data_IF_258327931568
#
_entry.id   IF_258327931568
#
_cell.length_a   1.000
_cell.length_b   1.000
_cell.length_c   1.000
_cell.angle_alpha   90.00
_cell.angle_beta   90.00
_cell.angle_gamma   90.00
#
_symmetry.space_group_name_H-M   'P 1'
#
loop_
_entity.id
_entity.type
_entity.pdbx_description
1 polymer ?
#
# COMPACT_ATOMS: atom_id res chain seq x y z
N UNK A 1 15.24 -12.21 -3.37
CA UNK A 1 14.61 -11.89 -2.10
C UNK A 1 13.41 -10.79 -1.95
N UNK A 2 12.44 -10.94 -1.04
CA UNK A 2 11.83 -9.77 -0.78
C UNK A 2 11.16 -9.68 0.44
N UNK A 3 10.85 -8.71 1.32
CA UNK A 3 10.13 -8.56 2.29
C UNK A 3 8.92 -7.73 1.55
N UNK A 4 7.64 -7.69 2.53
CA UNK A 4 6.54 -6.95 2.59
C UNK A 4 5.84 -6.77 4.05
N UNK A 5 6.34 -5.64 4.55
CA UNK A 5 5.63 -5.33 5.90
C UNK A 5 4.74 -3.57 5.52
N UNK A 6 4.02 -2.97 5.39
CA UNK A 6 2.96 -1.95 5.37
C UNK A 6 4.08 -1.45 6.35
N UNK A 7 4.42 -1.25 7.45
CA UNK A 7 4.99 -0.26 8.80
C UNK A 7 6.51 0.02 8.16
N UNK A 8 7.24 -0.68 7.15
CA UNK A 8 8.04 -0.35 6.90
C UNK A 8 8.64 0.88 6.55
N UNK A 9 7.63 1.88 5.87
CA UNK A 9 7.71 3.32 5.95
C UNK A 9 8.17 3.86 6.87
N UNK A 10 8.97 3.22 8.29
CA UNK A 10 8.87 4.01 9.67
C UNK A 10 10.52 3.69 9.42
N UNK A 11 11.13 2.42 8.91
CA UNK A 11 12.43 2.40 8.54
C UNK A 11 13.05 2.86 7.34
N UNK A 12 12.46 3.67 6.72
CA UNK A 12 13.41 3.90 5.22
C UNK A 12 14.57 4.06 5.17
N UNK A 13 14.61 4.85 6.33
CA UNK A 13 16.23 5.39 6.47
C UNK A 13 17.39 4.41 7.04
N UNK A 14 17.02 3.55 7.81
CA UNK A 14 17.51 2.28 8.16
C UNK A 14 18.14 1.29 7.17
N UNK A 15 16.14 1.03 6.54
CA UNK A 15 16.83 -0.12 5.22
C UNK A 15 17.97 0.09 4.51
N UNK A 16 17.58 1.95 4.37
CA UNK A 16 18.89 1.94 3.06
C UNK A 16 20.24 2.32 3.55
N UNK A 17 20.04 3.06 5.06
CA UNK A 17 21.97 2.61 5.45
C UNK A 17 22.42 1.45 5.40
N UNK A 18 21.56 0.14 6.16
CA UNK A 18 21.97 -1.10 6.14
C UNK A 18 22.26 -2.20 5.11
N UNK A 19 20.95 -1.66 3.60
CA UNK A 19 21.23 -2.27 2.66
C UNK A 19 20.93 -1.49 1.73
N UNK A 20 22.10 -0.85 0.95
CA UNK A 20 22.27 0.47 -0.05
C UNK A 20 22.15 0.04 -0.96
N UNK A 21 21.33 -1.46 -1.28
CA UNK A 21 21.37 -1.84 -2.91
C UNK A 21 19.89 -1.98 -2.58
N UNK A 22 19.24 -2.05 -1.16
CA UNK A 22 17.77 -2.87 -2.00
C UNK A 22 16.95 -1.66 -2.81
N UNK A 23 15.93 -2.16 -3.40
CA UNK A 23 14.82 -1.38 -3.65
C UNK A 23 13.57 -1.20 -2.89
N UNK A 24 13.47 0.32 -2.42
CA UNK A 24 12.33 0.24 -1.69
C UNK A 24 10.93 0.55 -2.52
N UNK A 25 10.27 -0.29 -2.96
CA UNK A 25 8.57 -0.06 -3.20
C UNK A 25 7.92 0.71 -1.88
N UNK A 26 7.06 1.73 -2.73
CA UNK A 26 6.47 2.03 -2.26
C UNK A 26 4.91 2.42 -2.30
N UNK A 27 3.56 1.49 -1.98
CA UNK A 27 2.84 1.34 -2.45
C UNK A 27 1.28 2.55 -2.39
N UNK A 28 1.62 3.71 -2.28
CA UNK A 28 0.07 4.72 -2.10
C UNK A 28 -1.13 3.53 -2.69
N UNK A 29 -1.93 4.27 -2.21
CA UNK A 29 -3.64 4.34 -2.56
C UNK A 29 -4.18 5.51 -2.05
N UNK A 30 -5.41 5.74 -2.71
CA UNK A 30 -6.45 6.77 -2.04
C UNK A 30 -6.51 6.51 -0.26
N UNK A 31 -6.75 8.18 -0.03
CA UNK A 31 -6.46 7.82 1.42
C UNK A 31 -8.01 7.27 2.61
N UNK A 32 -8.82 7.32 1.84
CA UNK A 32 -10.49 7.64 2.47
C UNK A 32 -10.65 6.06 2.06
N UNK A 33 -10.24 5.46 0.77
CA UNK A 33 -10.00 4.36 0.49
C UNK A 33 -9.38 3.19 1.44
N UNK A 34 -8.09 3.64 1.90
CA UNK A 34 -7.04 3.17 2.50
C UNK A 34 -7.62 2.96 4.00
N UNK A 35 -7.98 4.26 4.88
CA UNK A 35 -8.34 3.58 5.94
C UNK A 35 -9.67 3.61 6.00
N UNK A 36 -10.58 3.53 5.01
CA UNK A 36 -11.92 2.46 5.08
C UNK A 36 -11.40 0.82 5.23
N UNK A 37 -10.58 1.05 4.26
CA UNK A 37 -9.80 -0.62 4.39
C UNK A 37 -9.45 -1.26 5.74
N UNK A 38 -8.62 -0.41 6.39
CA UNK A 38 -7.89 -0.58 7.92
C UNK A 38 -9.21 -0.93 8.69
N UNK A 39 -10.21 0.01 8.86
CA UNK A 39 -11.57 -0.07 9.51
C UNK A 39 -12.32 -0.82 9.50
N UNK A 40 -12.41 -1.75 8.60
CA UNK A 40 -13.22 -2.87 8.01
C UNK A 40 -12.38 -4.41 8.51
N UNK A 41 -11.37 -4.22 9.24
CA UNK A 41 -10.34 -5.10 9.16
C UNK A 41 -10.35 -5.47 10.87
N UNK A 42 -10.87 -6.23 11.77
CA UNK A 42 -10.32 -6.85 12.91
C UNK A 42 -8.71 -7.04 12.78
N UNK A 43 -7.67 -6.49 13.14
CA UNK A 43 -6.31 -6.60 13.93
C UNK A 43 -5.89 -7.39 14.64
N UNK A 44 -5.48 -8.87 14.85
CA UNK A 44 -5.25 -9.16 16.19
C UNK A 44 -4.18 -8.52 16.91
N UNK A 45 -4.21 -8.12 18.19
CA UNK A 45 -3.47 -7.32 18.96
C UNK A 45 -3.44 -5.75 19.23
N UNK A 46 -2.40 -5.23 19.56
CA UNK A 46 -2.24 -3.82 19.87
C UNK A 46 -1.93 -3.16 18.66
N UNK A 47 -1.57 -3.64 17.37
CA UNK A 47 -0.61 -2.93 16.37
C UNK A 47 -1.41 -2.22 15.86
N UNK A 48 -2.52 -1.96 15.23
CA UNK A 48 -3.40 -0.83 15.21
C UNK A 48 -4.84 -0.42 15.49
N UNK A 49 -3.85 0.08 16.97
CA UNK A 49 -4.90 0.51 17.80
C UNK A 49 -5.63 1.90 17.11
N UNK A 50 -4.69 2.38 16.45
CA UNK A 50 -5.66 4.04 15.74
C UNK A 50 -6.43 3.15 14.66
N UNK A 51 -7.15 2.15 14.07
CA UNK A 51 -7.32 1.65 13.25
C UNK A 51 -9.06 1.64 13.42
N UNK A 52 -9.71 1.91 14.65
CA UNK A 52 -10.78 2.12 15.29
C UNK A 52 -11.43 3.02 15.05
N UNK A 53 -10.77 4.43 14.91
CA UNK A 53 -11.70 5.61 14.85
C UNK A 53 -11.48 6.43 13.90
N UNK A 54 -12.38 7.18 13.32
CA UNK A 54 -12.49 7.32 12.11
C UNK A 54 -11.34 8.54 11.76
N UNK A 55 -11.15 9.49 12.82
CA UNK A 55 -10.57 10.49 13.30
C UNK A 55 -9.02 10.22 13.34
N UNK A 56 -9.00 9.15 14.25
CA UNK A 56 -7.56 9.04 14.71
C UNK A 56 -6.59 8.07 13.29
N UNK A 57 -7.99 7.39 12.44
CA UNK A 57 -7.31 7.06 10.85
C UNK A 57 -7.02 8.19 9.98
N UNK A 58 -7.68 9.22 9.93
CA UNK A 58 -7.15 10.39 9.69
C UNK A 58 -5.62 10.99 10.09
N UNK A 59 -5.96 10.99 11.11
CA UNK A 59 -5.02 11.42 12.14
C UNK A 59 -3.30 11.15 11.65
N UNK A 60 -3.82 9.54 11.53
CA UNK A 60 -2.13 8.52 11.12
C UNK A 60 -2.03 8.42 9.87
N UNK A 61 -3.20 8.65 9.04
CA UNK A 61 -2.76 8.81 7.62
C UNK A 61 -1.79 9.84 7.27
N UNK A 62 -2.57 11.39 7.78
CA UNK A 62 -1.64 12.45 7.51
C UNK A 62 -0.19 12.65 8.17
N UNK A 63 -0.28 11.90 9.60
CA UNK A 63 1.30 11.36 9.53
C UNK A 63 2.32 10.25 8.69
N UNK A 64 1.26 9.39 8.04
CA UNK A 64 2.36 8.45 7.30
C UNK A 64 2.64 9.58 6.18
N UNK A 65 1.59 10.25 5.60
CA UNK A 65 1.54 10.70 4.02
C UNK A 65 3.16 12.30 4.93
N UNK A 66 3.25 13.16 5.65
CA UNK A 66 3.96 13.77 6.19
C UNK A 66 6.26 12.56 6.34
N UNK A 67 5.95 11.43 6.98
CA UNK A 67 7.03 10.55 7.09
C UNK A 67 7.41 10.13 5.69
N UNK A 68 6.08 9.58 4.35
CA UNK A 68 6.95 9.51 3.15
C UNK A 68 7.63 11.05 2.45
N UNK A 69 6.60 11.98 2.57
CA UNK A 69 7.04 13.44 2.21
C UNK A 69 8.71 13.42 2.27
N UNK A 70 8.75 12.87 3.87
CA UNK A 70 10.01 13.61 4.60
C UNK A 70 11.42 12.63 4.21
N UNK A 71 10.93 11.18 3.69
CA UNK A 71 11.76 10.47 2.81
C UNK A 71 12.23 10.66 1.43
N UNK A 72 11.32 11.19 0.94
CA UNK A 72 11.56 11.82 -0.28
C UNK A 72 12.60 13.16 -0.56
N UNK A 73 12.34 14.12 0.38
CA UNK A 73 13.10 15.31 0.81
C UNK A 73 14.92 14.79 0.72
N UNK A 74 14.77 13.78 2.12
CA UNK A 74 16.08 13.20 2.43
C UNK A 74 16.96 12.48 2.00
N UNK A 75 16.02 11.50 1.17
CA UNK A 75 16.67 10.41 0.46
C UNK A 75 16.11 10.22 -1.35
N UNK A 76 16.26 11.58 -2.01
CA UNK A 76 16.11 11.50 -3.52
C UNK A 76 16.45 10.20 -4.14
N UNK A 77 14.85 9.80 -4.73
CA UNK A 77 15.39 8.26 -5.47
C UNK A 77 15.66 6.85 -5.07
N UNK A 78 15.66 6.92 -3.50
CA UNK A 78 16.17 5.93 -2.95
C UNK A 78 14.65 5.30 -2.46
N UNK A 79 13.09 5.74 -2.41
CA UNK A 79 11.81 5.51 -2.40
C UNK A 79 11.45 5.60 -3.83
N UNK A 80 10.54 4.23 -4.39
CA UNK A 80 9.97 4.54 -5.71
C UNK A 80 8.41 3.70 -5.54
N UNK A 81 7.60 5.37 -5.72
CA UNK A 81 6.20 5.19 -5.54
C UNK A 81 5.26 4.66 -6.51
N UNK A 82 4.80 3.66 -5.89
CA UNK A 82 3.02 3.31 -7.20
C UNK A 82 2.22 3.26 -5.97
N UNK A 83 0.79 3.66 -7.41
CA UNK A 83 -0.39 4.04 -6.99
C UNK A 83 -0.95 2.58 -7.27
N UNK A 84 -2.12 2.39 -6.21
CA UNK A 84 -2.88 1.30 -6.39
C UNK A 84 -3.90 1.67 -7.84
N UNK A 85 -4.30 2.27 -7.77
CA UNK A 85 -5.32 2.73 -8.67
C UNK A 85 -4.66 2.79 -9.82
N UNK A 86 -3.30 2.79 -10.63
CA UNK A 86 -2.54 2.75 -11.71
C UNK A 86 -2.51 1.43 -12.56
N UNK A 87 -2.23 0.40 -11.06
CA UNK A 87 -1.92 -0.75 -11.22
C UNK A 87 -3.39 -1.73 -11.81
N UNK A 88 -4.36 -1.13 -10.47
CA UNK A 88 -5.92 -1.70 -11.18
C UNK A 88 -6.36 -1.54 -12.00
N UNK A 89 -6.51 -0.42 -12.82
CA UNK A 89 -6.50 0.06 -14.35
C UNK A 89 -5.65 -0.06 -15.52
N UNK A 90 -4.06 -0.24 -15.38
CA UNK A 90 -3.73 -0.81 -16.53
C UNK A 90 -2.83 -2.00 -15.82
N UNK A 91 -2.56 -3.60 -15.66
CA UNK A 91 -1.82 -4.28 -14.33
C UNK A 91 -0.32 -4.19 -15.48
N UNK A 92 -0.85 -4.43 -17.00
CA UNK A 92 0.25 -5.16 -17.75
C UNK A 92 1.42 -3.98 -17.80
N UNK A 93 0.65 -2.83 -18.45
CA UNK A 93 2.02 -1.99 -17.78
C UNK A 93 2.51 -1.43 -17.05
N UNK A 94 1.77 -1.22 -15.83
CA UNK A 94 2.35 -1.05 -14.39
C UNK A 94 3.41 -2.13 -14.09
N UNK A 95 3.21 -3.12 -14.05
CA UNK A 95 4.41 -4.32 -13.84
C UNK A 95 5.45 -4.38 -14.91
N UNK A 96 4.94 -4.57 -16.05
CA UNK A 96 6.24 -4.12 -16.54
C UNK A 96 7.64 -3.24 -16.11
N UNK A 97 6.66 -1.87 -16.11
CA UNK A 97 7.26 -0.82 -15.98
C UNK A 97 7.73 -1.02 -14.35
N UNK A 98 7.39 -1.68 -13.41
CA UNK A 98 7.63 -2.10 -12.09
C UNK A 98 9.48 -2.88 -11.83
N UNK A 99 8.92 -4.18 -13.26
CA UNK A 99 9.75 -5.30 -12.94
C UNK A 99 11.00 -4.20 -13.63
N UNK A 100 10.97 -3.65 -14.53
CA UNK A 100 11.73 -2.90 -15.21
C UNK A 100 13.11 -2.06 -14.46
N UNK A 101 12.10 -1.24 -13.64
CA UNK A 101 12.58 -0.55 -12.28
C UNK A 101 13.31 -1.48 -11.21
N UNK A 102 13.06 -2.24 -10.89
CA UNK A 102 13.63 -3.28 -10.30
C UNK A 102 15.16 -4.07 -10.99
N UNK A 103 15.05 -4.19 -12.54
CA UNK A 103 16.31 -4.98 -13.39
C UNK A 103 16.06 -6.32 -13.20
N UNK A 104 14.95 -6.35 -12.79
CA UNK A 104 14.42 -8.29 -13.27
C UNK A 104 13.58 -8.79 -14.85
N UNK A 105 14.27 -9.94 -15.14
CA UNK A 105 13.42 -10.17 -16.05
C UNK A 105 12.31 -10.44 -16.45
N UNK A 106 11.48 -10.11 -17.57
CA UNK A 106 9.94 -10.51 -17.58
C UNK A 106 9.83 -11.50 -17.45
N UNK A 107 8.50 -11.85 -16.71
CA UNK A 107 7.86 -13.39 -16.47
C UNK A 107 6.31 -13.23 -16.40
N UNK A 108 5.47 -13.47 -17.58
CA UNK A 108 4.22 -13.73 -17.55
C UNK A 108 3.27 -14.08 -16.34
N UNK A 109 3.96 -14.83 -15.85
CA UNK A 109 3.11 -15.56 -14.45
C UNK A 109 3.42 -14.33 -13.21
N UNK A 110 3.83 -12.75 -13.47
CA UNK A 110 3.79 -11.51 -12.90
C UNK A 110 2.22 -11.23 -13.06
N UNK A 111 1.74 -11.83 -14.24
CA UNK A 111 0.10 -10.88 -14.44
C UNK A 111 -0.92 -12.36 -13.99
N UNK A 112 -0.67 -13.49 -13.71
CA UNK A 112 -1.14 -14.80 -12.69
C UNK A 112 -0.74 -14.56 -11.75
N UNK A 113 -0.47 -13.92 -11.00
CA UNK A 113 -0.20 -13.62 -9.58
C UNK A 113 -0.89 -14.54 -8.55
N UNK A 114 -2.46 -14.96 -8.87
CA UNK A 114 -3.30 -15.36 -8.48
C UNK A 114 -3.50 -16.44 -8.06
N UNK A 115 -2.69 -17.21 -8.90
CA UNK A 115 -2.06 -18.76 -9.49
C UNK A 115 -1.44 -19.56 -8.92
N UNK A 116 -0.30 -18.57 -7.89
CA UNK A 116 0.65 -18.81 -7.06
C UNK A 116 -0.12 -20.02 -6.15
N UNK A 117 0.72 -21.25 -6.09
CA UNK A 117 0.75 -22.38 -4.49
C UNK A 117 1.30 -21.52 -3.46
N UNK A 118 1.99 -20.84 -3.32
CA UNK A 118 2.44 -19.77 -2.04
C UNK A 118 1.09 -19.80 -0.97
N UNK A 119 1.78 -19.62 0.33
CA UNK A 119 0.96 -19.62 1.20
C UNK A 119 0.65 -18.02 1.51
N UNK A 120 -0.31 -17.61 1.33
CA UNK A 120 -0.26 -16.13 1.71
C UNK A 120 -0.83 -15.65 2.75
N UNK A 121 -0.18 -15.29 3.94
CA UNK A 121 -0.63 -14.72 5.41
C UNK A 121 -0.79 -13.59 5.39
N UNK A 122 -2.16 -12.53 5.32
CA UNK A 122 -2.44 -11.38 5.38
C UNK A 122 -3.72 -11.59 5.65
N UNK A 123 -4.01 -10.47 6.07
CA UNK A 123 -5.80 -10.05 5.88
C UNK A 123 -6.56 -9.81 5.18
N UNK A 124 -5.89 -9.35 3.32
CA UNK A 124 -6.41 -9.21 2.33
C UNK A 124 -6.20 -10.93 1.33
N UNK A 125 -5.62 -11.83 2.20
CA UNK A 125 -5.76 -13.16 1.78
C UNK A 125 -6.86 -13.29 0.35
N UNK A 126 -7.88 -13.28 0.57
CA UNK A 126 -9.17 -14.17 -0.14
C UNK A 126 -8.90 -13.11 -1.21
N UNK A 127 -8.78 -11.98 -1.38
CA UNK A 127 -8.56 -11.05 -2.44
C UNK A 127 -7.34 -11.27 -3.26
N UNK A 128 -6.45 -11.37 -2.81
CA UNK A 128 -5.32 -11.93 -3.31
C UNK A 128 -5.05 -13.06 -4.36
N UNK A 129 -5.95 -14.24 -4.35
CA UNK A 129 -6.44 -15.80 -4.57
C UNK A 129 -7.36 -15.06 -6.07
N UNK A 130 -7.76 -13.69 -6.09
CA UNK A 130 -8.19 -13.64 -7.47
C UNK A 130 -7.70 -12.66 -7.98
N UNK A 131 -8.10 -12.75 -9.83
CA UNK A 131 -7.66 -11.80 -10.62
C UNK A 131 -7.09 -10.12 -10.61
N UNK A 132 -6.49 -9.48 -10.72
CA UNK A 132 -6.75 -7.78 -10.79
C UNK A 132 -7.88 -7.11 -10.88
N UNK A 133 -8.74 -6.59 -10.10
CA UNK A 133 -10.18 -6.41 -10.41
C UNK A 133 -10.44 -4.76 -9.89
N UNK A 134 -11.41 -3.83 -9.96
CA UNK A 134 -11.55 -2.69 -9.69
C UNK A 134 -12.27 -2.16 -8.67
N UNK A 135 -12.62 -3.23 -8.01
CA UNK A 135 -13.98 -2.80 -7.10
C UNK A 135 -13.70 -2.58 -5.87
N UNK A 136 -12.80 -2.50 -5.59
CA UNK A 136 -12.22 -1.61 -4.18
C UNK A 136 -11.91 -0.58 -4.08
N UNK A 137 -11.79 0.27 -5.26
CA UNK A 137 -11.26 1.82 -5.20
C UNK A 137 -12.04 2.89 -4.88
N UNK A 138 -13.40 3.14 -5.46
CA UNK A 138 -14.62 3.49 -5.07
C UNK A 138 -15.06 3.17 -3.90
N UNK A 139 -14.95 2.27 -3.38
CA UNK A 139 -15.99 1.31 -2.00
C UNK A 139 -15.97 2.36 -1.25
N UNK A 140 -14.94 3.55 -0.54
CA UNK A 140 -15.85 4.26 0.07
C UNK A 140 -16.54 5.42 0.14
N UNK A 141 -16.91 6.03 -1.54
CA UNK A 141 -17.60 6.56 -1.50
C UNK A 141 -19.38 5.95 -1.36
N UNK A 142 -19.22 4.94 -1.16
CA UNK A 142 -20.77 4.12 -1.13
C UNK A 142 -21.25 4.25 0.54
N UNK A 143 -20.60 5.18 1.13
CA UNK A 143 -20.39 4.83 2.83
C UNK A 143 -21.25 6.46 3.09
N UNK A 144 -20.77 7.52 1.95
CA UNK A 144 -21.61 9.05 2.25
C UNK A 144 -20.89 9.87 3.48
N UNK A 145 -21.96 10.51 4.34
CA UNK A 145 -21.69 11.18 5.37
C UNK A 145 -21.20 10.38 6.48
N UNK A 146 -21.13 8.88 6.46
CA UNK A 146 -20.80 7.67 7.43
C UNK A 146 -19.27 7.82 7.56
N UNK A 147 -18.33 8.78 6.63
CA UNK A 147 -17.05 8.66 6.62
C UNK A 147 -17.05 10.19 7.05
N UNK A 148 -17.81 11.12 7.43
CA UNK A 148 -17.63 12.25 7.30
C UNK A 148 -16.38 12.84 8.47
N UNK A 149 -16.11 11.77 9.80
CA UNK A 149 -15.16 12.17 10.34
C UNK A 149 -13.88 11.95 10.14
N UNK A 150 -13.64 11.05 9.29
CA UNK A 150 -12.40 10.59 8.39
C UNK A 150 -11.78 12.19 7.27
N UNK A 151 -13.13 12.11 6.25
CA UNK A 151 -12.97 13.00 5.06
C UNK A 151 -12.84 14.10 5.78
N UNK A 152 -12.87 14.81 6.85
CA UNK A 152 -13.07 16.47 7.47
C UNK A 152 -11.44 16.51 7.99
N UNK A 153 -10.81 15.17 7.90
CA UNK A 153 -9.56 15.32 8.44
C UNK A 153 -8.59 15.04 7.36
N UNK A 154 -8.97 14.30 6.69
CA UNK A 154 -8.08 14.65 5.40
C UNK A 154 -7.02 15.35 4.75
N UNK A 155 -5.73 15.26 4.49
CA UNK A 155 -5.25 16.50 4.06
C UNK A 155 -5.12 16.60 2.91
#
# INVERSE_FOLDING_TARGET
VTDKMPGNFLLVGFIHLMLPHAKIIHCARDAAATCLSIFKVHFRGDSHRYGYDLGELADFHNLYTDIMAHWHKVLPGVVHDVRYEDFVADQDGQSRALIDYLGLPWDDAVLSFHQTDRPVRTASAAQVRQPMYQGSVDLWKRYGDRLKPLLDRLD
#
